data_IF_347475298644
#
_entry.id   IF_347475298644
#
_cell.length_a   1.000
_cell.length_b   1.000
_cell.length_c   1.000
_cell.angle_alpha   90.00
_cell.angle_beta   90.00
_cell.angle_gamma   90.00
#
_symmetry.space_group_name_H-M   'P 1'
#
loop_
_entity.id
_entity.type
_entity.pdbx_description
1 polymer ?
#
# COMPACT_ATOMS: atom_id res chain seq x y z
N UNK A 1 -9.87 -15.29 1.53
CA UNK A 1 -11.02 -14.82 1.90
C UNK A 1 -11.42 -13.77 1.02
N UNK A 2 -13.00 -13.46 0.21
CA UNK A 2 -13.30 -12.41 0.02
C UNK A 2 -14.49 -11.97 -0.25
N UNK A 3 -15.44 -11.35 -0.50
CA UNK A 3 -16.58 -10.72 -0.38
C UNK A 3 -17.81 -11.95 -0.68
N UNK A 4 -17.84 -13.10 -1.59
CA UNK A 4 -17.99 -14.03 -1.69
C UNK A 4 -18.51 -15.31 -1.22
N UNK A 5 -17.65 -15.13 0.42
CA UNK A 5 -17.53 -15.94 0.72
C UNK A 5 -18.56 -15.80 2.37
N UNK A 6 -19.67 -16.77 2.83
CA UNK A 6 -20.36 -16.35 3.78
C UNK A 6 -19.68 -15.91 5.48
N UNK A 7 -19.94 -15.00 5.79
CA UNK A 7 -19.35 -15.15 7.74
C UNK A 7 -18.74 -16.23 8.25
N UNK A 8 -19.89 -16.79 8.31
CA UNK A 8 -18.92 -18.69 8.38
C UNK A 8 -17.92 -18.81 8.27
N UNK A 9 -17.71 -19.46 6.80
CA UNK A 9 -16.56 -19.68 6.17
C UNK A 9 -15.28 -18.54 5.96
N UNK A 10 -15.59 -17.58 6.52
CA UNK A 10 -14.44 -16.83 6.65
C UNK A 10 -13.98 -16.61 8.09
N UNK A 11 -14.83 -17.23 9.40
CA UNK A 11 -14.39 -17.26 10.24
C UNK A 11 -13.48 -19.00 10.71
N UNK A 12 -14.00 -20.10 9.79
CA UNK A 12 -13.34 -21.18 10.06
C UNK A 12 -12.31 -20.97 9.01
N UNK A 13 -11.68 -20.36 8.17
CA UNK A 13 -10.80 -19.72 7.59
C UNK A 13 -9.88 -19.66 7.99
N UNK A 14 -9.90 -18.47 9.27
CA UNK A 14 -9.04 -17.57 10.38
C UNK A 14 -9.10 -18.80 11.30
N UNK A 15 -9.62 -19.19 12.12
CA UNK A 15 -9.37 -20.33 12.83
C UNK A 15 -8.97 -21.53 12.48
N UNK A 16 -8.76 -22.15 11.35
CA UNK A 16 -7.71 -22.77 10.64
C UNK A 16 -6.46 -22.15 10.61
N UNK A 17 -6.04 -20.70 10.07
CA UNK A 17 -4.97 -20.23 9.82
C UNK A 17 -4.74 -19.86 11.44
N UNK A 18 -5.27 -19.72 12.58
CA UNK A 18 -4.98 -19.14 13.82
C UNK A 18 -4.03 -20.57 14.63
N UNK A 19 -5.18 -21.34 14.30
CA UNK A 19 -4.80 -22.86 14.59
C UNK A 19 -3.15 -23.52 13.93
N UNK A 20 -2.98 -22.53 12.89
CA UNK A 20 -2.03 -23.17 12.14
C UNK A 20 -1.83 -24.27 11.57
N UNK A 21 -3.07 -24.80 10.94
CA UNK A 21 -3.43 -25.92 9.72
C UNK A 21 -3.46 -24.74 8.52
N UNK A 22 -3.17 -23.97 8.31
CA UNK A 22 -2.72 -23.09 7.37
C UNK A 22 -1.84 -22.05 7.84
N UNK A 23 -0.48 -22.17 6.76
CA UNK A 23 0.48 -21.38 6.87
C UNK A 23 0.68 -19.99 6.16
N UNK A 24 -0.63 -19.81 5.36
CA UNK A 24 -0.97 -18.50 4.44
C UNK A 24 -2.47 -18.15 4.33
N UNK A 25 -2.84 -17.19 4.22
CA UNK A 25 -3.84 -17.05 4.63
C UNK A 25 -3.88 -15.34 3.30
N UNK A 26 -4.77 -15.67 2.32
CA UNK A 26 -4.32 -15.05 1.08
C UNK A 26 -6.60 -14.32 0.91
N UNK A 27 -6.05 -12.89 0.72
CA UNK A 27 -7.67 -12.17 1.02
C UNK A 27 -7.72 -10.85 0.61
N UNK A 28 -8.76 -10.62 0.04
CA UNK A 28 -8.78 -9.05 -1.07
C UNK A 28 -9.36 -7.86 0.18
N UNK A 29 -9.64 -6.96 -0.03
CA UNK A 29 -9.74 -5.74 0.76
C UNK A 29 -11.47 -5.52 0.92
N UNK A 30 -12.02 -6.60 0.49
CA UNK A 30 -13.58 -6.57 0.70
C UNK A 30 -13.98 -7.27 2.22
N UNK A 31 -12.86 -7.94 3.03
CA UNK A 31 -13.03 -8.40 4.06
C UNK A 31 -12.71 -7.28 5.26
N UNK A 32 -12.42 -5.99 4.98
CA UNK A 32 -12.08 -5.12 6.52
C UNK A 32 -13.08 -4.56 7.58
N UNK A 33 -14.26 -5.34 7.43
CA UNK A 33 -15.16 -4.75 8.08
C UNK A 33 -15.87 -6.14 9.29
N UNK A 34 -15.45 -6.60 10.82
CA UNK A 34 -15.54 -7.54 11.23
C UNK A 34 -14.72 -8.63 11.09
N UNK A 35 -13.56 -8.24 10.94
CA UNK A 35 -12.64 -9.72 10.58
C UNK A 35 -11.23 -9.14 11.30
N UNK A 36 -10.71 -9.44 12.39
CA UNK A 36 -9.75 -8.95 13.01
C UNK A 36 -8.37 -10.08 12.38
N UNK A 37 -7.60 -9.75 12.02
CA UNK A 37 -6.36 -10.82 11.34
C UNK A 37 -5.38 -10.00 12.14
N UNK A 38 -4.98 -10.37 13.69
CA UNK A 38 -3.61 -9.58 14.67
C UNK A 38 -2.86 -10.78 14.56
N UNK A 39 -1.35 -10.26 14.23
CA UNK A 39 -0.23 -10.95 14.72
C UNK A 39 0.10 -12.08 13.65
N UNK A 40 0.41 -11.78 12.20
CA UNK A 40 1.10 -12.11 11.21
C UNK A 40 2.22 -12.02 11.18
N UNK A 41 3.43 -13.13 10.91
CA UNK A 41 5.04 -12.37 10.99
C UNK A 41 5.19 -12.19 9.51
N UNK A 42 4.39 -11.93 8.69
CA UNK A 42 4.76 -11.25 7.37
C UNK A 42 3.36 -11.02 6.41
N UNK A 43 3.31 -9.99 5.91
CA UNK A 43 2.25 -9.30 4.98
C UNK A 43 2.88 -9.61 3.44
N UNK A 44 2.01 -9.35 2.49
CA UNK A 44 2.89 -9.92 1.64
C UNK A 44 1.68 -9.02 0.59
N UNK A 45 1.64 -7.92 0.02
CA UNK A 45 0.87 -7.23 -1.11
C UNK A 45 0.73 -8.01 -2.72
N UNK A 46 0.24 -8.76 -3.02
CA UNK A 46 0.44 -9.35 -4.07
C UNK A 46 0.53 -7.99 -5.08
N UNK A 47 -1.05 -7.33 -4.99
CA UNK A 47 -1.47 -6.51 -5.82
C UNK A 47 -1.36 -5.24 -4.52
N UNK A 48 -0.87 -3.98 -5.68
CA UNK A 48 -0.54 -3.11 -4.14
C UNK A 48 -2.41 -2.23 -4.45
N UNK A 49 -2.64 -2.03 -2.92
CA UNK A 49 -3.33 -1.04 -2.84
C UNK A 49 -3.85 0.34 -3.40
N UNK A 50 -4.88 0.51 -4.09
CA UNK A 50 -4.82 1.87 -4.38
C UNK A 50 -4.87 3.17 -3.42
N UNK A 51 -4.84 3.03 -2.48
CA UNK A 51 -5.18 4.33 -1.31
C UNK A 51 -3.70 3.90 -0.04
N UNK A 52 -2.58 4.78 -0.19
CA UNK A 52 -2.16 4.51 1.33
C UNK A 52 -2.51 4.08 2.68
N UNK A 53 -3.84 4.57 2.90
CA UNK A 53 -4.39 4.02 3.90
C UNK A 53 -4.51 2.66 3.90
N UNK A 54 -5.08 2.34 3.15
CA UNK A 54 -5.58 0.73 3.04
C UNK A 54 -3.98 -0.01 2.98
N UNK A 55 -3.39 0.33 2.08
CA UNK A 55 -1.81 -0.03 2.62
C UNK A 55 -1.41 -0.17 4.11
N UNK A 56 -1.49 1.01 4.28
CA UNK A 56 -1.05 1.14 6.17
C UNK A 56 -2.12 0.31 6.50
N UNK A 57 -3.63 -0.39 6.56
CA UNK A 57 -3.97 -1.18 6.84
C UNK A 57 -3.72 -2.22 6.68
N UNK A 58 -3.47 -2.88 5.77
CA UNK A 58 -2.80 -4.56 5.33
C UNK A 58 -1.25 -4.69 5.86
N UNK A 59 -0.48 -3.85 6.29
CA UNK A 59 0.66 -4.05 6.91
C UNK A 59 0.36 -3.86 8.26
N UNK A 60 0.03 -3.23 8.71
CA UNK A 60 -0.48 -2.95 10.21
C UNK A 60 -1.42 -4.75 10.98
N UNK A 61 -1.08 -5.27 9.89
CA UNK A 61 -1.83 -6.60 10.63
C UNK A 61 -0.18 -7.46 11.10
N UNK A 62 0.83 -7.00 10.94
CA UNK A 62 2.51 -7.52 11.38
C UNK A 62 2.52 -6.62 12.32
N UNK A 63 4.02 -7.04 13.09
CA UNK A 63 4.64 -5.75 13.15
C UNK A 63 3.80 -5.30 15.02
N UNK A 64 2.89 -6.29 15.67
CA UNK A 64 2.66 -5.65 16.85
C UNK A 64 2.95 -5.94 17.91
N UNK A 65 2.86 -5.64 19.24
CA UNK A 65 3.26 -5.71 20.54
C UNK A 65 4.95 -6.02 20.89
N UNK A 66 5.90 -4.99 19.82
CA UNK A 66 7.39 -5.29 20.36
C UNK A 66 7.76 -6.24 19.36
N UNK A 67 7.31 -6.81 18.26
CA UNK A 67 7.68 -8.16 17.79
C UNK A 67 7.52 -7.02 16.05
N UNK A 68 9.22 -7.91 15.22
CA UNK A 68 9.22 -7.30 14.40
C UNK A 68 8.37 -7.97 13.44
N UNK A 69 7.81 -7.05 12.00
CA UNK A 69 7.09 -7.94 11.01
C UNK A 69 7.65 -7.64 9.65
N UNK A 70 7.25 -8.35 8.96
CA UNK A 70 7.66 -7.73 7.48
C UNK A 70 6.58 -7.66 6.90
N UNK A 71 6.74 -6.52 5.66
CA UNK A 71 5.89 -6.10 5.00
C UNK A 71 6.35 -6.05 3.44
N UNK A 72 6.41 -7.21 2.51
CA UNK A 72 6.42 -7.17 1.22
C UNK A 72 5.55 -6.68 0.72
N UNK A 73 5.73 -5.52 -1.11
CA UNK A 73 4.86 -5.57 -1.82
C UNK A 73 5.43 -5.40 -3.53
N UNK A 74 4.68 -6.09 -4.50
CA UNK A 74 5.11 -6.08 -5.55
C UNK A 74 4.14 -4.52 -5.97
N UNK A 75 4.54 -4.21 -6.81
CA UNK A 75 4.38 -3.09 -7.73
C UNK A 75 4.71 -2.84 -8.72
N UNK A 76 4.09 -2.39 -9.52
CA UNK A 76 3.83 -2.17 -11.17
C UNK A 76 3.94 -0.97 -11.79
N UNK A 77 3.62 -0.53 -12.67
CA UNK A 77 3.41 0.84 -13.34
C UNK A 77 2.03 1.09 -13.22
N UNK A 78 1.32 0.63 -13.07
CA UNK A 78 -0.08 0.51 -12.90
C UNK A 78 -0.61 1.28 -11.58
N UNK A 79 0.05 1.14 -10.24
CA UNK A 79 0.29 1.56 -9.23
C UNK A 79 0.90 3.16 -8.72
N UNK A 80 0.93 3.68 -9.79
CA UNK A 80 1.98 5.18 -9.87
C UNK A 80 1.49 6.53 -9.20
N UNK A 81 0.26 6.09 -8.90
CA UNK A 81 -0.75 6.87 -8.33
C UNK A 81 -0.67 7.14 -6.84
N UNK A 82 0.34 5.58 -6.09
CA UNK A 82 0.36 5.75 -5.14
C UNK A 82 2.28 5.88 -4.31
N UNK A 83 2.86 6.01 -5.65
CA UNK A 83 4.35 6.19 -5.44
C UNK A 83 4.70 7.54 -4.56
N UNK A 84 4.60 8.24 -4.54
CA UNK A 84 4.51 9.36 -3.64
C UNK A 84 4.91 9.19 -2.57
N UNK A 85 2.97 8.50 -2.03
CA UNK A 85 2.54 8.70 -0.33
C UNK A 85 3.25 7.21 0.06
N UNK A 86 3.52 6.14 -0.99
CA UNK A 86 4.17 5.09 0.12
C UNK A 86 5.66 5.52 0.13
N UNK A 87 6.73 6.51 -0.52
CA UNK A 87 7.54 6.49 -0.43
C UNK A 87 7.83 7.63 0.96
N UNK A 88 6.84 8.64 0.94
CA UNK A 88 6.97 9.66 1.73
C UNK A 88 6.61 8.62 3.17
N UNK A 89 5.97 7.66 3.18
CA UNK A 89 5.43 6.94 4.40
C UNK A 89 6.73 6.15 4.77
N UNK A 90 7.44 5.11 3.47
CA UNK A 90 9.04 4.56 3.93
C UNK A 90 9.75 5.49 4.99
N UNK A 91 10.11 6.54 3.92
CA UNK A 91 10.93 7.90 4.53
C UNK A 91 10.43 8.02 6.35
N UNK A 92 9.15 8.39 6.37
CA UNK A 92 8.78 8.69 7.51
C UNK A 92 9.00 7.82 8.76
N UNK A 93 8.44 5.74 8.47
CA UNK A 93 8.81 5.12 9.23
C UNK A 93 10.52 4.84 9.18
N UNK A 94 10.69 5.81 9.02
CA UNK A 94 12.81 5.28 8.90
C UNK A 94 13.32 3.93 8.14
N UNK A 95 12.41 3.47 7.28
CA UNK A 95 11.94 1.98 6.46
C UNK A 95 12.94 2.42 5.12
N UNK A 96 14.07 1.17 4.66
CA UNK A 96 14.32 1.44 3.34
C UNK A 96 13.81 1.70 1.95
N UNK A 97 13.72 2.88 1.40
CA UNK A 97 12.97 3.05 0.59
C UNK A 97 14.43 2.26 -0.67
N UNK A 98 13.34 1.70 -1.35
CA UNK A 98 13.92 1.38 -2.86
C UNK A 98 14.76 2.44 -3.72
N UNK A 99 15.97 2.34 -4.39
CA UNK A 99 16.37 3.45 -5.15
C UNK A 99 15.29 3.10 -6.51
N UNK A 100 14.88 2.47 -7.07
CA UNK A 100 13.81 2.59 -8.10
C UNK A 100 12.70 3.15 -7.81
N UNK A 101 12.07 3.00 -6.37
CA UNK A 101 10.88 3.80 -6.23
C UNK A 101 11.23 5.17 -5.71
N UNK A 102 11.88 5.76 -5.27
CA UNK A 102 13.28 7.10 -4.85
C UNK A 102 13.23 7.77 -6.07
N UNK A 103 13.39 6.97 -7.27
CA UNK A 103 13.80 7.81 -8.54
C UNK A 103 13.10 8.10 -9.54
N UNK A 104 11.97 7.13 -9.14
CA UNK A 104 10.50 7.67 -9.76
C UNK A 104 9.92 8.84 -10.18
N UNK A 105 9.70 9.10 -11.12
CA UNK A 105 8.95 10.35 -11.53
C UNK A 105 7.97 10.46 -10.76
N UNK A 106 6.45 9.45 -11.07
CA UNK A 106 5.46 9.42 -9.85
C UNK A 106 5.71 9.63 -8.38
N UNK A 107 6.57 9.33 -7.89
CA UNK A 107 7.11 9.62 -6.64
C UNK A 107 7.66 10.48 -6.52
N UNK A 108 7.86 11.62 -6.90
CA UNK A 108 8.62 12.89 -6.80
C UNK A 108 7.17 13.57 -6.02
N UNK A 109 6.19 13.70 -6.60
CA UNK A 109 4.91 14.68 -6.68
C UNK A 109 3.64 14.03 -6.24
N UNK A 110 3.01 14.84 -5.24
CA UNK A 110 1.41 14.36 -5.18
C UNK A 110 0.66 14.24 -6.19
N UNK A 111 0.21 12.69 -6.09
CA UNK A 111 -0.50 12.81 -7.58
C UNK A 111 -1.98 13.52 -7.14
N UNK A 112 -2.23 14.29 -8.40
CA UNK A 112 -3.34 15.79 -8.51
C UNK A 112 -2.94 17.03 -8.62
N UNK A 113 -1.45 17.06 -7.90
CA UNK A 113 -0.92 18.13 -7.97
C UNK A 113 -0.46 18.96 -8.89
N UNK A 114 -0.93 19.65 -9.38
CA UNK A 114 -0.35 20.51 -10.93
C UNK A 114 1.16 20.76 -10.68
N UNK A 115 1.62 20.19 -11.59
CA UNK A 115 3.55 20.37 -11.42
C UNK A 115 3.18 22.01 -11.51
N UNK A 116 4.13 23.61 -10.82
CA UNK A 116 3.87 24.51 -11.32
C UNK A 116 4.59 24.55 -12.27
N UNK A 117 4.21 24.97 -13.59
CA UNK A 117 4.96 25.37 -14.89
C UNK A 117 5.31 26.58 -14.88
N UNK A 118 7.22 26.93 -15.51
CA UNK A 118 7.18 28.00 -15.01
C UNK A 118 6.47 28.84 -16.20
N UNK A 119 6.36 30.30 -16.67
CA UNK A 119 5.49 30.41 -17.14
C UNK A 119 6.47 30.54 -18.26
N UNK A 120 6.17 30.68 -19.62
CA UNK A 120 6.57 30.35 -20.78
C UNK A 120 7.10 31.84 -21.09
N UNK A 121 8.04 32.44 -21.05
CA UNK A 121 8.65 33.60 -21.39
C UNK A 121 8.80 33.42 -23.45
N UNK A 122 7.31 34.07 -23.64
CA UNK A 122 7.31 33.72 -24.91
C UNK A 122 6.05 34.93 -25.67
N UNK A 123 5.53 35.74 -24.60
CA UNK A 123 4.52 36.64 -25.34
C UNK A 123 5.09 37.65 -25.09
N UNK A 124 5.81 38.65 -25.83
CA UNK A 124 6.04 40.23 -26.11
C UNK A 124 6.14 40.20 -27.36
N UNK A 125 4.66 40.24 -27.62
CA UNK A 125 3.71 41.11 -29.16
C UNK A 125 4.39 42.54 -29.00
N UNK A 126 5.57 42.57 -29.88
CA UNK A 126 5.64 44.47 -30.48
C UNK A 126 5.03 44.54 -30.75
N UNK A 127 3.68 45.83 -30.32
CA UNK A 127 2.95 46.69 -31.02
C UNK A 127 3.71 47.79 -31.39
N UNK A 128 3.94 47.98 -32.73
CA UNK A 128 3.69 49.20 -33.40
C UNK A 128 3.13 50.32 -33.32
#
# INVERSE_FOLDING_TARGET
MHGGKSQEQREISLEGFRAKRYNVLVATDVVGRGIDIPDVAHVINYDMPKHIEMYTHRIGRTGRAGKSGVATSFLTLHDTDVFYDLKQMLVQSNSAVPPELARHEASRFKPGTVPDRPPRHSDTVYIN
#
